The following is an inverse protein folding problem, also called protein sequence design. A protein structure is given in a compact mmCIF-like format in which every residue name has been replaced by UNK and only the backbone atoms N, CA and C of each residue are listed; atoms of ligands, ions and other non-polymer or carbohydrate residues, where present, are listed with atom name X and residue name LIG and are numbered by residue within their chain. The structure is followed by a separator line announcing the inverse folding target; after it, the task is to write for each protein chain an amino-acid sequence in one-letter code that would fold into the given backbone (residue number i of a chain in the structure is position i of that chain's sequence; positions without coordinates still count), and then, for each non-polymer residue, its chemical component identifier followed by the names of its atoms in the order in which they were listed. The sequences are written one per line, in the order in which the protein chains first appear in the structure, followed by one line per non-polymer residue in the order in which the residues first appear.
data_IF_681781028216
#
_entry.id   IF_681781028216
#
_cell.length_a   1.000
_cell.length_b   1.000
_cell.length_c   1.000
_cell.angle_alpha   90.00
_cell.angle_beta   90.00
_cell.angle_gamma   90.00
#
_symmetry.space_group_name_H-M   'P 1'
#
loop_
_entity.id
_entity.type
_entity.pdbx_description
1 polymer ?
#
# COMPACT_ATOMS: atom_id res chain seq x y z
N UNK A 1 44.25 55.08 -18.90
CA UNK A 1 43.11 55.57 -19.79
C UNK A 1 43.10 53.58 -20.03
N UNK A 2 42.07 53.08 -19.57
CA UNK A 2 41.13 52.11 -20.44
C UNK A 2 39.82 52.45 -20.03
N UNK A 3 38.65 52.37 -20.77
CA UNK A 3 37.23 52.22 -20.44
C UNK A 3 36.68 51.44 -19.53
N UNK A 4 35.62 51.30 -19.28
CA UNK A 4 35.03 50.58 -18.22
C UNK A 4 34.55 49.63 -19.15
N UNK A 5 34.10 48.14 -18.88
CA UNK A 5 33.33 47.05 -19.51
C UNK A 5 31.94 47.20 -19.30
N UNK A 6 30.95 47.82 -20.13
CA UNK A 6 29.77 47.93 -19.76
C UNK A 6 29.07 46.54 -19.20
N UNK A 7 29.14 45.85 -18.60
CA UNK A 7 28.10 44.59 -17.93
C UNK A 7 26.62 45.03 -18.37
N UNK A 8 25.71 44.57 -19.08
CA UNK A 8 24.59 44.78 -19.67
C UNK A 8 23.92 43.92 -18.70
N UNK A 9 22.52 44.71 -18.11
CA UNK A 9 21.80 43.92 -17.24
C UNK A 9 20.84 43.36 -17.95
N UNK A 10 20.65 41.42 -17.52
CA UNK A 10 19.92 41.04 -17.63
C UNK A 10 18.80 41.03 -16.64
N UNK A 11 17.38 41.51 -16.76
CA UNK A 11 15.92 41.11 -16.22
C UNK A 11 14.60 40.61 -17.19
N UNK A 12 15.06 39.58 -17.38
CA UNK A 12 14.07 39.24 -17.97
C UNK A 12 13.72 37.57 -18.08
N UNK A 13 13.75 36.99 -16.18
CA UNK A 13 13.44 35.30 -15.62
C UNK A 13 12.33 35.66 -14.49
N UNK A 14 12.19 36.91 -14.46
CA UNK A 14 11.36 37.02 -12.86
C UNK A 14 10.14 37.33 -13.04
N UNK A 15 9.34 37.49 -14.21
CA UNK A 15 7.65 38.13 -14.41
C UNK A 15 6.91 36.78 -14.37
N UNK A 16 7.23 35.79 -15.41
CA UNK A 16 6.24 34.42 -15.61
C UNK A 16 6.76 33.72 -15.01
N UNK A 17 7.40 33.71 -13.79
CA UNK A 17 7.19 32.52 -12.91
C UNK A 17 6.35 33.31 -11.48
N UNK A 18 5.94 34.49 -11.17
CA UNK A 18 4.95 34.67 -10.98
C UNK A 18 3.37 34.63 -11.61
N UNK A 19 3.17 34.91 -12.48
CA UNK A 19 1.69 35.05 -13.16
C UNK A 19 1.43 32.97 -13.35
N UNK A 20 2.46 32.41 -13.29
CA UNK A 20 2.40 31.00 -13.42
C UNK A 20 2.09 30.11 -11.87
N UNK A 21 2.38 31.03 -10.79
CA UNK A 21 2.67 31.17 -9.15
C UNK A 21 0.95 31.14 -9.03
N UNK A 22 0.13 31.94 -9.62
CA UNK A 22 -1.02 32.63 -9.30
C UNK A 22 -1.97 31.92 -9.78
N UNK A 23 -1.59 31.21 -10.95
CA UNK A 23 -2.62 30.48 -11.83
C UNK A 23 -2.33 29.47 -11.26
N UNK A 24 -1.38 28.49 -10.84
CA UNK A 24 -1.76 27.87 -10.02
C UNK A 24 -2.00 27.69 -9.08
N UNK A 25 -1.96 28.53 -7.48
CA UNK A 25 -2.64 28.84 -6.23
C UNK A 25 -4.05 29.46 -6.57
N UNK A 26 -4.55 29.51 -7.68
CA UNK A 26 -6.16 30.08 -8.08
C UNK A 26 -6.94 28.13 -8.31
N UNK A 27 -6.17 27.22 -9.02
CA UNK A 27 -6.30 25.92 -9.16
C UNK A 27 -6.40 25.11 -8.14
N UNK A 28 -5.87 25.65 -6.81
CA UNK A 28 -5.33 24.98 -6.03
C UNK A 28 -6.10 25.41 -4.90
N UNK A 29 -6.84 26.33 -4.77
CA UNK A 29 -8.10 26.92 -4.49
C UNK A 29 -9.36 26.32 -5.09
N UNK A 30 -9.50 26.36 -5.84
CA UNK A 30 -11.06 25.75 -6.61
C UNK A 30 -10.38 24.30 -7.10
N UNK A 31 -9.40 23.28 -6.27
CA UNK A 31 -9.74 22.25 -5.73
C UNK A 31 -9.74 21.42 -4.66
N UNK A 32 -9.06 23.08 -3.75
CA UNK A 32 -9.51 22.31 -2.37
C UNK A 32 -11.43 22.32 -2.20
N UNK A 33 -12.06 23.89 -2.79
CA UNK A 33 -13.15 23.74 -2.63
C UNK A 33 -13.79 22.79 -3.03
N UNK A 34 -13.08 21.86 -3.94
CA UNK A 34 -14.14 20.76 -4.68
C UNK A 34 -13.76 19.47 -4.20
N UNK A 35 -12.47 19.13 -3.24
CA UNK A 35 -12.42 18.22 -2.62
C UNK A 35 -13.32 18.31 -0.88
N UNK A 36 -13.53 19.77 -0.79
CA UNK A 36 -14.11 19.67 0.56
C UNK A 36 -15.66 19.71 0.38
N UNK A 37 -16.10 20.39 -0.77
CA UNK A 37 -17.50 19.40 -1.04
C UNK A 37 -17.36 18.35 -1.58
N UNK A 38 -16.67 17.37 -1.72
CA UNK A 38 -16.69 16.40 -2.49
C UNK A 38 -16.80 15.36 -0.67
N UNK A 39 -15.74 15.83 0.51
CA UNK A 39 -16.03 15.48 1.66
C UNK A 39 -17.22 15.20 2.79
N UNK A 40 -17.67 16.71 2.14
CA UNK A 40 -19.18 16.99 2.50
C UNK A 40 -20.10 16.01 2.23
N UNK A 41 -20.34 16.01 1.42
CA UNK A 41 -20.92 15.18 0.47
C UNK A 41 -21.00 13.45 0.51
N UNK A 42 -19.58 12.99 0.36
CA UNK A 42 -19.85 11.51 1.12
C UNK A 42 -19.40 11.06 2.24
N UNK A 43 -19.25 11.82 3.31
CA UNK A 43 -19.74 12.20 4.97
C UNK A 43 -21.53 11.92 4.61
N UNK A 44 -21.94 13.02 3.95
CA UNK A 44 -23.68 12.99 4.08
C UNK A 44 -24.50 11.15 4.12
N UNK A 45 -23.66 11.30 2.74
CA UNK A 45 -23.81 10.13 2.05
C UNK A 45 -23.43 8.73 2.96
N UNK A 46 -22.35 8.51 3.45
CA UNK A 46 -21.72 7.28 4.16
C UNK A 46 -22.47 7.46 5.71
N UNK A 47 -23.55 8.31 6.39
CA UNK A 47 -23.94 8.40 7.47
C UNK A 47 -25.11 7.89 7.19
N UNK A 48 -25.94 7.90 5.69
CA UNK A 48 -27.24 7.26 5.40
C UNK A 48 -27.17 5.81 5.36
N UNK A 49 -26.37 5.56 4.41
CA UNK A 49 -25.94 4.09 3.83
C UNK A 49 -25.01 3.22 4.38
N UNK A 50 -23.89 3.63 4.39
CA UNK A 50 -22.69 3.30 4.42
C UNK A 50 -22.15 2.57 5.96
N UNK A 51 -22.94 3.49 6.75
CA UNK A 51 -22.32 3.09 8.29
C UNK A 51 -22.34 1.49 8.51
N UNK A 52 -23.39 1.07 8.23
CA UNK A 52 -23.20 -0.49 8.41
C UNK A 52 -22.58 -1.43 7.30
N UNK A 53 -22.61 -1.12 6.08
CA UNK A 53 -21.62 -1.91 5.80
C UNK A 53 -20.24 -1.72 5.09
N UNK A 54 -19.99 -0.62 5.76
CA UNK A 54 -18.34 0.22 5.85
C UNK A 54 -17.83 -0.69 7.62
N UNK A 55 -18.78 -0.15 8.41
CA UNK A 55 -18.58 -1.66 9.59
C UNK A 55 -18.22 -2.97 9.51
N UNK A 56 -19.31 -3.44 8.54
CA UNK A 56 -19.27 -4.94 7.94
C UNK A 56 -17.85 -4.84 6.91
N UNK A 57 -17.38 -4.04 6.45
CA UNK A 57 -15.99 -3.94 5.52
C UNK A 57 -14.80 -4.00 6.48
N UNK A 58 -14.77 -3.37 7.19
CA UNK A 58 -13.83 -3.01 8.21
C UNK A 58 -13.72 -4.08 9.48
N UNK A 59 -15.04 -4.39 9.34
CA UNK A 59 -14.82 -6.23 10.42
C UNK A 59 -13.97 -7.50 9.52
N UNK A 60 -14.17 -7.18 8.39
CA UNK A 60 -14.16 -8.14 7.50
C UNK A 60 -12.28 -7.86 6.88
N UNK A 61 -12.39 -6.79 6.80
CA UNK A 61 -10.72 -7.06 6.30
C UNK A 61 -10.32 -6.78 7.92
N UNK A 62 -10.08 -6.33 8.68
CA UNK A 62 -9.50 -6.46 10.53
C UNK A 62 -9.58 -8.28 10.41
N UNK A 63 -10.68 -8.98 10.51
CA UNK A 63 -11.01 -10.62 10.41
C UNK A 63 -9.33 -11.02 9.36
N UNK A 64 -9.95 -10.47 8.17
CA UNK A 64 -8.54 -11.14 6.98
C UNK A 64 -7.20 -10.92 7.41
N UNK A 65 -7.31 -9.25 8.00
CA UNK A 65 -5.83 -8.91 8.62
C UNK A 65 -5.24 -10.08 9.52
N UNK A 66 -6.46 -10.32 10.61
CA UNK A 66 -6.05 -11.34 12.09
C UNK A 66 -5.28 -12.39 11.24
N UNK A 67 -6.26 -12.92 10.44
CA UNK A 67 -6.22 -14.66 9.69
C UNK A 67 -4.62 -14.34 9.09
N UNK A 68 -4.22 -13.36 8.46
CA UNK A 68 -3.36 -13.44 7.60
C UNK A 68 -2.27 -13.18 8.42
N UNK A 69 -2.21 -12.26 9.66
CA UNK A 69 -0.79 -11.98 10.59
C UNK A 69 -0.71 -13.58 11.32
N UNK A 70 -1.88 -13.99 11.95
CA UNK A 70 -1.96 -15.62 12.69
C UNK A 70 -1.01 -16.68 11.82
N UNK A 71 -1.89 -16.48 10.71
CA UNK A 71 -0.75 -17.37 9.15
C UNK A 71 0.92 -17.35 9.36
N UNK A 72 1.57 -16.01 9.03
CA UNK A 72 2.32 -15.22 9.09
C UNK A 72 3.14 -15.33 10.41
N UNK A 73 2.61 -15.45 12.15
CA UNK A 73 3.16 -15.75 12.62
C UNK A 73 3.80 -17.44 13.20
N UNK A 74 2.26 -18.40 12.73
CA UNK A 74 2.57 -19.91 12.61
C UNK A 74 4.14 -19.96 11.48
N UNK A 75 3.54 -19.52 10.41
CA UNK A 75 5.08 -19.54 9.61
C UNK A 75 6.38 -19.36 10.38
N UNK A 76 6.67 -18.22 10.96
CA UNK A 76 7.83 -17.89 11.67
C UNK A 76 8.02 -18.68 12.87
N UNK A 77 6.80 -18.97 13.57
CA UNK A 77 7.39 -19.97 14.69
C UNK A 77 7.84 -21.65 14.47
N UNK A 78 7.09 -21.86 13.22
CA UNK A 78 7.63 -23.07 12.37
C UNK A 78 8.92 -22.90 12.31
N UNK A 79 9.79 -21.56 11.56
CA UNK A 79 10.64 -21.98 10.58
C UNK A 79 11.56 -21.86 12.24
N UNK A 80 11.13 -21.05 13.03
CA UNK A 80 12.34 -21.12 14.64
C UNK A 80 12.21 -22.20 15.38
N UNK A 81 11.18 -23.10 15.64
CA UNK A 81 11.24 -24.77 15.44
C UNK A 81 12.06 -25.26 14.85
N UNK A 82 12.43 -25.13 12.90
CA UNK A 82 13.17 -25.58 12.49
C UNK A 82 14.45 -25.60 12.49
N UNK A 83 14.85 -24.26 12.70
CA UNK A 83 15.95 -23.36 12.70
C UNK A 83 17.00 -24.02 14.43
N UNK A 84 15.56 -24.52 15.45
CA UNK A 84 16.44 -25.31 16.41
C UNK A 84 16.58 -26.49 16.15
N UNK A 85 15.86 -27.03 15.60
CA UNK A 85 16.18 -28.99 14.91
C UNK A 85 17.15 -28.79 14.20
N UNK A 86 17.72 -28.23 13.28
CA UNK A 86 19.08 -27.54 12.56
C UNK A 86 19.62 -26.58 13.53
N UNK A 87 19.64 -26.59 14.60
CA UNK A 87 21.02 -25.65 15.04
C UNK A 87 21.64 -24.83 14.57
N UNK A 88 20.39 -23.78 14.18
CA UNK A 88 20.65 -22.98 13.36
C UNK A 88 20.97 -22.66 11.96
N UNK A 89 20.76 -23.80 11.21
CA UNK A 89 21.27 -23.75 10.17
C UNK A 89 20.35 -23.19 9.21
N UNK A 90 20.25 -22.06 8.71
CA UNK A 90 18.97 -21.31 8.38
C UNK A 90 18.57 -21.85 6.69
N UNK A 91 19.74 -22.50 6.14
CA UNK A 91 19.69 -23.35 4.53
C UNK A 91 18.90 -24.56 4.78
N UNK A 92 19.17 -25.33 5.63
CA UNK A 92 18.56 -26.53 5.95
C UNK A 92 16.19 -26.30 6.07
N UNK A 93 16.64 -25.11 6.91
CA UNK A 93 15.62 -24.89 7.70
C UNK A 93 14.32 -24.24 6.88
N UNK A 94 15.06 -23.79 5.82
CA UNK A 94 14.40 -22.81 4.82
C UNK A 94 14.43 -23.85 3.53
N UNK A 95 15.00 -24.72 3.13
CA UNK A 95 14.97 -25.69 2.43
C UNK A 95 13.82 -26.88 2.60
N UNK A 96 13.62 -27.23 3.81
CA UNK A 96 12.51 -28.22 4.61
C UNK A 96 11.38 -27.48 4.56
N UNK A 97 11.33 -26.42 4.83
CA UNK A 97 9.93 -24.90 5.49
C UNK A 97 9.46 -25.13 3.60
N UNK A 98 10.35 -24.68 2.65
CA UNK A 98 10.03 -23.99 0.96
C UNK A 98 9.38 -25.17 0.54
N UNK A 99 10.19 -26.80 0.63
CA UNK A 99 9.69 -27.69 0.61
C UNK A 99 8.20 -28.07 1.08
N UNK A 100 7.86 -28.11 2.02
CA UNK A 100 6.76 -28.47 2.69
C UNK A 100 5.87 -27.27 2.03
N UNK A 101 5.72 -26.09 2.50
CA UNK A 101 5.09 -24.95 1.76
C UNK A 101 4.81 -25.50 0.36
N UNK A 102 5.70 -26.07 -0.43
CA UNK A 102 5.30 -26.85 -2.05
C UNK A 102 4.44 -27.96 -1.85
N UNK A 103 4.34 -28.85 -1.42
CA UNK A 103 3.35 -29.91 -1.32
C UNK A 103 2.42 -29.72 -1.00
N UNK A 104 1.79 -28.70 0.31
CA UNK A 104 0.74 -28.67 0.83
C UNK A 104 -0.40 -28.40 -0.61
N UNK A 105 -0.17 -27.25 -1.16
CA UNK A 105 -0.83 -27.09 -2.74
C UNK A 105 -1.71 -27.88 -3.24
N UNK A 106 0.01 -28.74 -3.73
CA UNK A 106 -0.56 -30.37 -4.49
C UNK A 106 -1.38 -31.21 -3.86
N UNK A 107 -1.22 -31.35 -2.52
CA UNK A 107 -1.77 -32.41 -1.79
C UNK A 107 -3.64 -31.89 -1.58
N UNK A 108 -4.14 -30.43 -1.55
CA UNK A 108 -4.97 -29.79 -1.55
C UNK A 108 -5.96 -29.86 -2.69
N UNK A 109 -5.05 -29.53 -4.33
CA UNK A 109 -5.39 -30.14 -5.42
C UNK A 109 -5.60 -31.37 -5.19
N UNK A 110 -5.03 -32.38 -5.31
CA UNK A 110 -5.46 -33.49 -5.54
C UNK A 110 -6.27 -34.17 -4.89
N UNK A 111 -6.47 -33.60 -3.13
CA UNK A 111 -8.04 -33.99 -2.53
C UNK A 111 -8.90 -32.93 -3.12
N UNK A 112 -9.21 -32.39 -3.77
CA UNK A 112 -10.00 -31.60 -4.51
C UNK A 112 -10.60 -32.42 -5.53
N UNK A 113 -9.80 -32.86 -6.46
CA UNK A 113 -9.59 -33.82 -7.76
C UNK A 113 -10.45 -34.99 -7.22
N UNK A 114 -9.89 -35.66 -6.19
CA UNK A 114 -10.83 -36.77 -5.52
C UNK A 114 -12.24 -36.74 -5.20
N UNK A 115 -12.33 -35.99 -4.71
CA UNK A 115 -13.47 -34.80 -4.09
C UNK A 115 -14.59 -34.59 -4.96
N UNK A 116 -14.27 -34.26 -6.37
CA UNK A 116 -15.02 -33.48 -7.44
C UNK A 116 -15.01 -35.16 -7.78
N UNK A 117 -14.19 -36.05 -8.56
CA UNK A 117 -14.64 -37.14 -8.90
C UNK A 117 -15.34 -38.22 -8.53
N UNK A 118 -16.04 -37.68 -7.59
CA UNK A 118 -17.59 -38.93 -6.93
C UNK A 118 -18.32 -38.16 -6.96
#
# INVERSE_FOLDING_TARGET
MSEPISEVPEPEKESGHKEMLEEALGLFDHLMIYFETLLIYSQKLANEKFNRLAIFLVIAVLLLFLNCTGIVFLVYAGFQGLLDVFQQDSLKASLVMGSGLFFIPLILVYLLIKKTNF
#
